data_IF_135266165197
#
_entry.id   IF_135266165197
#
_cell.length_a   1.000
_cell.length_b   1.000
_cell.length_c   1.000
_cell.angle_alpha   90.00
_cell.angle_beta   90.00
_cell.angle_gamma   90.00
#
_symmetry.space_group_name_H-M   'P 1'
#
loop_
_entity.id
_entity.type
_entity.pdbx_description
1 polymer ?
#
# COMPACT_ATOMS: atom_id res chain seq x y z
N UNK A 1 -7.78 11.09 4.84
CA UNK A 1 -6.31 11.49 4.34
C UNK A 1 -5.21 11.07 5.32
N UNK A 2 -3.88 10.40 4.67
CA UNK A 2 -2.94 10.28 5.71
C UNK A 2 -1.79 11.55 5.54
N UNK A 3 -1.30 12.14 6.94
CA UNK A 3 -0.58 13.20 6.69
C UNK A 3 0.68 12.52 7.11
N UNK A 4 2.19 13.11 6.52
CA UNK A 4 3.38 12.33 6.98
C UNK A 4 4.21 14.02 7.65
N UNK A 5 4.86 14.42 8.33
CA UNK A 5 5.33 15.21 8.52
C UNK A 5 6.82 15.09 9.04
N UNK A 6 8.24 15.55 8.85
CA UNK A 6 9.44 15.92 8.83
C UNK A 6 9.97 14.33 9.67
N UNK A 7 9.30 13.00 9.49
CA UNK A 7 9.87 11.97 10.13
C UNK A 7 10.94 11.58 9.90
N UNK A 8 11.94 11.03 10.58
CA UNK A 8 13.06 10.79 10.81
C UNK A 8 13.85 9.43 11.73
N UNK A 9 14.42 8.50 11.13
CA UNK A 9 14.29 7.24 11.09
C UNK A 9 15.50 7.09 11.08
N UNK A 10 16.05 6.28 12.36
CA UNK A 10 17.51 5.76 12.37
C UNK A 10 17.26 3.88 12.32
N UNK A 11 18.67 3.30 11.93
CA UNK A 11 19.09 1.76 11.94
C UNK A 11 20.58 2.12 12.93
N UNK A 12 20.51 1.83 14.48
CA UNK A 12 21.89 2.55 15.12
C UNK A 12 22.13 4.04 14.67
N UNK A 13 23.57 4.27 14.61
CA UNK A 13 23.88 5.37 14.17
C UNK A 13 23.18 5.60 12.56
N UNK A 14 22.71 4.94 12.43
CA UNK A 14 22.45 5.17 10.40
C UNK A 14 21.43 6.05 10.22
N UNK A 15 21.25 6.90 9.68
CA UNK A 15 20.37 7.81 9.45
C UNK A 15 19.56 7.65 8.03
N UNK A 16 18.38 6.98 8.07
CA UNK A 16 17.88 6.50 7.21
C UNK A 16 16.78 7.08 5.99
N UNK A 17 15.31 7.51 7.59
CA UNK A 17 14.77 8.39 6.66
C UNK A 17 14.99 10.05 7.32
N UNK A 18 15.23 11.09 6.60
CA UNK A 18 15.39 12.20 6.96
C UNK A 18 14.57 13.13 6.37
N UNK A 19 13.77 13.82 7.64
CA UNK A 19 12.52 14.70 7.39
C UNK A 19 11.43 14.57 6.11
N UNK A 20 11.61 13.14 6.15
CA UNK A 20 10.61 12.49 4.95
C UNK A 20 8.93 13.35 5.25
N UNK A 21 8.34 14.01 4.29
CA UNK A 21 7.27 14.59 4.47
C UNK A 21 6.02 14.39 2.98
N UNK A 22 4.95 14.33 3.13
CA UNK A 22 3.85 13.73 2.00
C UNK A 22 2.62 13.34 2.56
N UNK A 23 1.40 13.74 1.83
CA UNK A 23 0.62 13.63 2.08
C UNK A 23 -0.01 12.55 1.29
N UNK A 24 -1.42 11.86 1.63
CA UNK A 24 -2.27 11.00 1.10
C UNK A 24 -3.67 11.83 1.13
N UNK A 25 -4.05 11.95 -0.05
CA UNK A 25 -5.71 12.60 0.34
C UNK A 25 -6.50 11.24 0.46
N UNK A 26 -7.78 11.45 0.59
CA UNK A 26 -8.81 10.33 0.01
C UNK A 26 -8.90 10.80 -1.30
N UNK A 27 -9.55 9.71 -1.91
CA UNK A 27 -9.92 9.43 -3.08
C UNK A 27 -8.92 9.27 -4.29
N UNK A 28 -7.38 9.44 -3.40
CA UNK A 28 -6.42 9.55 -4.69
C UNK A 28 -5.52 8.64 -4.22
N UNK A 29 -4.61 8.49 -5.58
CA UNK A 29 -3.65 7.71 -5.42
C UNK A 29 -2.43 8.32 -5.42
N UNK A 30 -1.96 8.30 -4.31
CA UNK A 30 -0.43 8.89 -3.83
C UNK A 30 0.73 8.08 -4.20
N UNK A 31 1.72 8.01 -5.21
CA UNK A 31 2.42 7.21 -5.15
C UNK A 31 3.58 7.84 -4.82
N UNK A 32 4.38 6.80 -4.21
CA UNK A 32 5.93 6.84 -3.59
C UNK A 32 7.12 5.78 -4.75
N UNK A 33 7.68 6.94 -5.31
CA UNK A 33 8.84 6.46 -6.47
C UNK A 33 10.02 6.55 -5.65
N UNK A 34 10.95 5.54 -6.10
CA UNK A 34 12.36 5.90 -5.92
C UNK A 34 13.08 4.47 -5.85
N UNK A 35 14.28 4.24 -6.45
CA UNK A 35 15.53 3.05 -6.34
C UNK A 35 15.40 1.96 -5.21
N UNK A 36 15.55 1.02 -5.33
CA UNK A 36 15.94 0.30 -4.27
C UNK A 36 17.07 0.59 -3.43
N UNK A 37 16.61 0.59 -2.20
CA UNK A 37 17.56 0.70 -0.60
C UNK A 37 17.45 2.38 -0.26
N UNK A 38 16.60 3.27 -1.20
CA UNK A 38 16.47 4.36 -1.14
C UNK A 38 15.83 5.15 0.36
N UNK A 39 14.98 3.60 1.03
CA UNK A 39 14.49 4.16 2.52
C UNK A 39 13.26 3.69 2.05
N UNK A 40 12.29 3.60 1.20
CA UNK A 40 10.87 3.44 0.95
C UNK A 40 10.52 2.62 1.95
N UNK A 41 10.65 0.88 1.70
CA UNK A 41 10.70 0.12 3.00
C UNK A 41 11.00 0.17 4.27
N UNK A 42 12.02 1.49 4.70
CA UNK A 42 11.48 2.33 6.00
C UNK A 42 10.66 2.55 6.21
N UNK A 43 10.10 3.51 5.57
CA UNK A 43 8.99 4.97 5.57
C UNK A 43 7.61 3.41 5.86
N UNK A 44 7.73 2.80 5.04
CA UNK A 44 6.37 2.18 4.99
C UNK A 44 6.61 0.95 6.83
N UNK A 45 7.59 0.62 6.88
CA UNK A 45 7.41 0.12 8.89
C UNK A 45 7.12 0.87 9.18
N UNK A 46 7.55 2.30 9.13
CA UNK A 46 7.28 3.52 10.29
C UNK A 46 5.82 4.08 10.06
N UNK A 47 5.06 4.01 8.76
CA UNK A 47 3.81 4.22 8.72
C UNK A 47 2.77 3.19 9.37
N UNK A 48 3.61 1.65 9.63
CA UNK A 48 2.56 0.73 9.82
C UNK A 48 3.00 0.68 11.30
N UNK A 49 4.09 0.87 11.98
CA UNK A 49 3.93 1.20 13.29
C UNK A 49 5.11 -0.20 13.69
N UNK A 50 5.88 -0.65 12.76
CA UNK A 50 6.64 -2.14 12.75
C UNK A 50 8.15 -1.22 13.51
N UNK A 51 7.88 0.09 12.86
CA UNK A 51 9.63 0.57 13.58
C UNK A 51 9.21 2.21 13.71
N UNK A 52 9.70 2.49 15.25
CA UNK A 52 9.65 3.78 15.61
C UNK A 52 9.89 4.58 14.76
N UNK A 53 9.61 6.00 14.48
CA UNK A 53 10.36 7.11 14.17
C UNK A 53 10.72 7.62 14.90
N UNK A 54 12.29 8.28 14.70
CA UNK A 54 12.87 9.00 16.12
C UNK A 54 12.31 10.79 16.53
N UNK A 55 11.76 11.44 15.10
CA UNK A 55 11.01 12.23 15.05
C UNK A 55 10.18 12.64 14.07
N UNK A 56 9.06 13.82 14.04
CA UNK A 56 8.13 13.91 13.21
C UNK A 56 7.38 13.43 13.67
N UNK A 57 5.70 13.29 12.82
CA UNK A 57 4.46 13.20 12.83
C UNK A 57 3.69 12.10 11.79
N UNK A 58 2.98 11.18 12.12
CA UNK A 58 1.71 10.75 11.09
C UNK A 58 0.49 11.05 11.87
N UNK A 59 -0.38 11.36 11.12
CA UNK A 59 -2.11 11.55 11.18
C UNK A 59 -2.50 10.60 10.21
N UNK A 60 -3.47 10.10 10.76
CA UNK A 60 -4.70 9.64 10.11
C UNK A 60 -5.84 10.32 10.13
N UNK A 61 -6.50 10.66 9.36
CA UNK A 61 -7.96 11.64 9.15
C UNK A 61 -7.83 12.58 10.55
N UNK A 62 -7.04 13.24 10.79
CA UNK A 62 -6.95 14.63 12.08
C UNK A 62 -6.15 14.12 13.26
N UNK A 63 -6.36 12.20 13.42
CA UNK A 63 -6.09 11.49 14.46
C UNK A 63 -4.02 11.57 14.39
N UNK A 64 -3.41 11.94 15.50
CA UNK A 64 -2.03 11.65 15.57
C UNK A 64 -1.61 9.97 15.80
N UNK A 65 -1.17 9.13 14.90
CA UNK A 65 -0.77 7.83 15.01
C UNK A 65 0.38 7.28 15.33
N UNK A 66 1.29 8.29 15.75
CA UNK A 66 2.89 7.97 15.45
C UNK A 66 3.51 7.29 16.48
N UNK A 67 2.61 7.01 17.78
CA UNK A 67 2.78 6.25 18.78
C UNK A 67 2.20 5.04 18.96
N UNK A 68 1.11 4.98 18.00
CA UNK A 68 0.17 3.81 18.02
C UNK A 68 0.78 2.44 17.64
N UNK A 69 0.72 1.00 18.39
CA UNK A 69 0.99 -0.09 17.83
C UNK A 69 0.41 -0.37 16.42
N UNK A 70 1.41 -1.60 15.87
CA UNK A 70 0.83 -1.54 14.27
C UNK A 70 -0.83 -2.78 14.15
N UNK A 71 -1.37 -3.06 15.47
CA UNK A 71 -2.62 -3.34 15.26
C UNK A 71 -3.70 -2.28 15.59
N UNK A 72 -2.90 -1.29 16.66
CA UNK A 72 -3.86 0.09 16.46
C UNK A 72 -4.02 0.74 15.86
N UNK A 73 -2.53 0.76 14.69
CA UNK A 73 -3.26 1.65 13.26
C UNK A 73 -4.00 0.67 12.40
N UNK A 74 -3.64 -0.47 12.47
CA UNK A 74 -4.67 -1.45 11.91
C UNK A 74 -6.41 -1.26 12.24
N UNK A 75 -7.03 -0.96 13.11
CA UNK A 75 -7.89 -0.35 14.10
C UNK A 75 -8.46 0.66 13.58
N UNK A 76 -7.39 1.86 13.19
CA UNK A 76 -7.18 3.21 12.95
C UNK A 76 -7.68 3.08 11.59
N UNK A 77 -7.50 2.47 10.93
CA UNK A 77 -7.80 2.07 9.35
C UNK A 77 -6.51 1.92 8.29
N UNK A 78 -5.84 1.99 8.79
CA UNK A 78 -4.53 1.47 7.65
C UNK A 78 -4.73 0.07 7.41
N UNK A 79 -4.16 -0.30 6.06
CA UNK A 79 -3.70 -1.64 5.71
C UNK A 79 -2.68 -1.91 4.38
N UNK A 80 -2.05 -2.93 4.49
CA UNK A 80 -0.80 -3.18 4.15
C UNK A 80 -0.84 -3.98 3.36
N UNK A 81 -0.17 -4.29 1.99
CA UNK A 81 0.16 -5.20 1.36
C UNK A 81 1.47 -5.34 0.92
N UNK A 82 2.53 -5.87 1.97
CA UNK A 82 3.83 -5.98 1.53
C UNK A 82 4.33 -6.43 0.19
N UNK A 83 5.51 -5.91 -0.08
CA UNK A 83 6.55 -6.82 -1.10
C UNK A 83 6.91 -8.32 -0.43
N UNK A 84 6.36 -8.99 -1.49
CA UNK A 84 6.35 -10.78 -1.50
C UNK A 84 5.14 -11.29 -1.29
N UNK A 85 3.78 -9.94 -1.34
CA UNK A 85 2.50 -10.54 -0.98
C UNK A 85 1.77 -11.36 0.37
N UNK A 86 2.85 -12.24 1.25
CA UNK A 86 2.64 -12.53 2.44
C UNK A 86 1.60 -13.43 2.94
N UNK A 87 0.94 -13.61 2.04
CA UNK A 87 -0.28 -14.63 2.13
C UNK A 87 -0.34 -15.91 2.76
N UNK A 88 -1.08 -15.85 3.37
CA UNK A 88 -0.94 -17.95 3.90
C UNK A 88 -1.12 -18.75 3.41
N UNK A 89 -0.04 -19.13 2.98
CA UNK A 89 -0.43 -20.35 1.75
C UNK A 89 -0.60 -21.54 1.94
N UNK A 90 -1.13 -21.96 3.33
CA UNK A 90 -1.73 -23.29 3.53
C UNK A 90 -3.10 -23.20 3.83
N UNK A 91 -3.68 -22.22 4.51
CA UNK A 91 -4.85 -21.85 4.55
C UNK A 91 -5.82 -21.08 2.94
N UNK A 92 -7.13 -21.68 2.35
CA UNK A 92 -7.80 -21.37 1.37
C UNK A 92 -7.76 -19.92 1.28
N UNK A 93 -8.25 -19.85 0.29
CA UNK A 93 -8.62 -17.97 -0.59
C UNK A 93 -9.62 -17.04 0.19
N UNK A 94 -10.49 -18.03 0.36
CA UNK A 94 -11.92 -17.85 1.76
C UNK A 94 -11.27 -17.43 2.76
N UNK A 95 -10.18 -18.05 3.64
CA UNK A 95 -10.02 -18.54 4.64
C UNK A 95 -8.83 -17.51 5.21
N UNK A 96 -7.81 -16.74 3.58
CA UNK A 96 -7.06 -15.83 3.60
C UNK A 96 -8.02 -14.51 3.80
N UNK A 97 -8.73 -14.03 3.33
CA UNK A 97 -9.52 -13.07 3.01
C UNK A 97 -10.04 -13.01 4.68
N UNK A 98 -10.72 -13.97 5.27
CA UNK A 98 -11.32 -13.83 6.51
C UNK A 98 -10.20 -13.25 7.71
N UNK A 99 -9.62 -13.93 7.83
CA UNK A 99 -8.10 -13.26 8.47
C UNK A 99 -7.94 -11.53 8.34
N UNK A 100 -8.14 -11.17 7.23
CA UNK A 100 -8.39 -9.44 6.69
C UNK A 100 -9.67 -9.08 7.73
N UNK A 101 -10.24 -9.54 7.94
CA UNK A 101 -11.29 -9.35 8.90
C UNK A 101 -11.36 -9.39 10.26
N UNK A 102 -10.14 -9.69 10.97
CA UNK A 102 -10.03 -10.29 12.51
C UNK A 102 -10.27 -8.91 13.26
N UNK A 103 -10.13 -7.43 12.89
CA UNK A 103 -10.15 -6.40 13.27
C UNK A 103 -11.79 -6.19 14.38
N UNK A 104 -12.74 -6.91 12.98
CA UNK A 104 -14.08 -7.02 13.45
C UNK A 104 -14.61 -7.25 14.87
N UNK A 105 -15.72 -7.46 15.22
CA UNK A 105 -16.32 -8.83 15.97
C UNK A 105 -17.07 -9.53 15.25
N UNK A 106 -16.62 -11.06 15.75
CA UNK A 106 -17.02 -12.54 15.21
C UNK A 106 -17.94 -13.20 14.46
N UNK A 107 -19.00 -11.60 15.06
CA UNK A 107 -20.58 -12.00 14.23
C UNK A 107 -20.22 -11.45 12.27
N UNK A 108 -19.65 -10.39 11.82
CA UNK A 108 -19.29 -9.53 11.32
C UNK A 108 -17.72 -10.57 10.05
N UNK A 109 -16.91 -10.99 11.08
CA UNK A 109 -15.96 -12.12 9.83
C UNK A 109 -16.32 -13.09 9.81
N UNK A 110 -17.77 -13.77 9.41
CA UNK A 110 -17.91 -15.12 9.14
C UNK A 110 -18.25 -15.29 7.20
N UNK A 111 -18.52 -14.35 6.89
CA UNK A 111 -18.43 -14.72 5.62
C UNK A 111 -17.84 -13.19 4.66
N UNK A 112 -17.09 -13.63 3.68
CA UNK A 112 -16.21 -12.90 2.93
C UNK A 112 -17.52 -11.97 2.27
N UNK A 113 -17.01 -10.19 2.16
CA UNK A 113 -17.99 -9.46 1.66
C UNK A 113 -18.40 -10.16 -0.17
N UNK A 114 -19.24 -9.75 -0.32
CA UNK A 114 -20.05 -10.10 -1.23
C UNK A 114 -19.10 -9.03 -2.65
N UNK A 115 -18.68 -7.85 -2.31
CA UNK A 115 -17.59 -6.95 -3.12
C UNK A 115 -16.68 -7.34 -3.47
N UNK A 116 -15.63 -7.84 -2.92
CA UNK A 116 -14.66 -8.72 -3.07
C UNK A 116 -14.42 -9.24 -3.89
N UNK A 117 -15.53 -10.41 -4.49
CA UNK A 117 -15.41 -11.06 -5.15
C UNK A 117 -15.79 -10.32 -6.85
N UNK A 118 -16.76 -9.77 -6.68
CA UNK A 118 -17.03 -7.89 -7.65
C UNK A 118 -15.73 -8.01 -8.23
N UNK A 119 -14.61 -7.54 -7.31
CA UNK A 119 -13.43 -6.75 -7.49
C UNK A 119 -12.38 -7.86 -8.24
N UNK A 120 -12.76 -9.03 -7.61
CA UNK A 120 -11.66 -10.25 -7.95
C UNK A 120 -12.51 -11.49 -7.81
N UNK A 121 -13.22 -11.57 -9.53
CA UNK A 121 -13.88 -12.92 -9.62
C UNK A 121 -13.17 -14.17 -9.59
N UNK A 122 -11.92 -14.03 -10.19
CA UNK A 122 -11.23 -15.15 -9.67
C UNK A 122 -11.24 -15.84 -8.34
N UNK A 123 -10.95 -14.81 -7.40
CA UNK A 123 -11.02 -15.38 -6.00
C UNK A 123 -12.59 -15.84 -5.75
N UNK A 124 -13.50 -15.98 -5.88
CA UNK A 124 -14.80 -16.44 -6.05
C UNK A 124 -14.66 -18.07 -6.79
N UNK A 125 -14.28 -18.25 -7.40
CA UNK A 125 -13.95 -19.66 -8.33
C UNK A 125 -12.82 -20.45 -7.88
N UNK A 126 -11.77 -19.80 -6.84
CA UNK A 126 -11.31 -20.34 -6.59
C UNK A 126 -11.17 -20.40 -4.66
N UNK A 127 -12.07 -20.10 -3.99
CA UNK A 127 -12.39 -19.80 -2.80
C UNK A 127 -11.98 -20.83 -1.97
N UNK A 128 -12.29 -21.85 -2.33
CA UNK A 128 -11.32 -23.29 -1.75
C UNK A 128 -10.32 -23.99 -1.85
N UNK A 129 -9.60 -23.16 -3.14
CA UNK A 129 -7.61 -23.70 -3.32
C UNK A 129 -7.14 -23.21 -1.95
N UNK A 130 -5.68 -23.76 -1.86
CA UNK A 130 -5.42 -22.91 -0.37
C UNK A 130 -4.42 -21.85 -1.58
N UNK A 131 -3.64 -20.84 -0.98
CA UNK A 131 -3.46 -19.96 -1.14
C UNK A 131 -1.76 -20.13 -1.82
N UNK A 132 -1.36 -20.94 -1.89
CA UNK A 132 0.24 -21.47 -2.18
C UNK A 132 0.01 -21.70 -3.59
N UNK A 133 -1.34 -22.76 -3.85
CA UNK A 133 -1.85 -23.38 -4.83
C UNK A 133 -1.95 -22.00 -6.39
N UNK A 134 -1.97 -21.07 -5.74
CA UNK A 134 -2.54 -19.59 -6.76
C UNK A 134 -0.82 -19.35 -7.35
N UNK A 135 -1.32 -18.88 -8.51
CA UNK A 135 -0.21 -18.05 -9.51
C UNK A 135 -0.05 -16.86 -9.20
N UNK A 136 1.16 -16.15 -9.50
CA UNK A 136 1.81 -15.10 -8.36
C UNK A 136 0.60 -13.90 -8.70
N UNK A 137 0.29 -13.46 -9.72
CA UNK A 137 -0.88 -12.58 -9.63
C UNK A 137 -2.15 -13.16 -8.93
N UNK A 138 -2.29 -14.21 -8.97
CA UNK A 138 -3.58 -14.56 -7.99
C UNK A 138 -3.54 -14.43 -6.78
N UNK A 139 -2.17 -14.70 -6.26
CA UNK A 139 -1.37 -14.41 -4.92
C UNK A 139 -1.55 -12.92 -4.66
N UNK A 140 -1.39 -11.69 -5.46
CA UNK A 140 -1.73 -10.35 -5.32
C UNK A 140 -3.20 -10.05 -5.22
N UNK A 141 -3.36 -10.39 -6.37
CA UNK A 141 -5.54 -9.76 -5.58
C UNK A 141 -5.69 -10.65 -4.30
N UNK A 142 -5.37 -11.95 -4.22
CA UNK A 142 -5.80 -12.44 -2.67
C UNK A 142 -5.44 -11.44 -1.60
N UNK A 143 -3.85 -10.86 -1.76
CA UNK A 143 -3.11 -10.25 -0.65
C UNK A 143 -3.88 -8.65 -0.76
N UNK A 144 -4.56 -8.08 -1.96
CA UNK A 144 -4.85 -6.82 -1.70
C UNK A 144 -6.12 -7.25 -1.54
N UNK A 145 -7.54 -8.57 -1.61
CA UNK A 145 -8.56 -8.63 -1.13
C UNK A 145 -8.49 -8.59 0.18
N UNK A 146 -7.95 -9.33 0.84
CA UNK A 146 -7.56 -9.64 2.69
C UNK A 146 -7.30 -8.55 2.94
N UNK A 147 -6.59 -7.13 2.38
CA UNK A 147 -6.10 -5.97 3.06
C UNK A 147 -7.70 -4.79 3.09
N UNK A 148 -8.60 -5.37 1.60
CA UNK A 148 -9.80 -4.60 1.41
C UNK A 148 -10.76 -5.05 2.59
N UNK A 149 -10.53 -6.66 2.93
CA UNK A 149 -11.27 -6.93 3.97
C UNK A 149 -11.56 -6.32 5.30
N UNK A 150 -10.43 -5.81 5.42
CA UNK A 150 -10.25 -4.63 6.60
C UNK A 150 -11.03 -3.39 6.65
N UNK A 151 -11.89 -3.03 5.70
CA UNK A 151 -12.52 -1.86 5.40
C UNK A 151 -11.21 -0.72 5.88
N UNK A 152 -10.52 -0.52 4.54
CA UNK A 152 -8.92 0.68 5.78
C UNK A 152 -9.78 2.13 4.91
N UNK A 153 -9.23 2.96 5.92
CA UNK A 153 -9.33 4.59 5.00
C UNK A 153 -7.91 4.50 4.21
N UNK A 154 -7.02 3.65 4.72
CA UNK A 154 -5.78 3.91 3.90
C UNK A 154 -5.25 2.54 3.60
N UNK A 155 -4.95 2.38 2.06
CA UNK A 155 -4.44 1.17 1.69
C UNK A 155 -2.95 1.28 1.21
N UNK A 156 -2.06 0.88 1.79
CA UNK A 156 -0.94 0.28 1.11
C UNK A 156 -0.31 -0.34 0.79
N UNK A 157 0.19 -0.35 -0.52
CA UNK A 157 0.94 -1.07 -1.51
C UNK A 157 2.09 -1.01 -1.75
N UNK A 158 2.92 -1.94 -1.79
CA UNK A 158 4.42 -1.88 -1.75
C UNK A 158 4.79 -2.96 -2.77
N UNK A 159 5.18 -2.53 -3.92
CA UNK A 159 5.69 -2.99 -5.16
C UNK A 159 4.29 -3.99 -5.40
N UNK A 160 3.41 -4.16 -5.70
CA UNK A 160 2.52 -4.91 -6.11
C UNK A 160 2.65 -5.39 -7.64
N UNK A 161 3.43 -4.75 -8.37
CA UNK A 161 3.65 -5.41 -9.81
C UNK A 161 5.15 -6.54 -9.84
N UNK A 162 5.70 -6.41 -8.57
CA UNK A 162 7.18 -7.65 -8.83
C UNK A 162 6.65 -8.43 -8.95
N UNK A 163 7.61 -9.55 -9.67
CA UNK A 163 7.00 -10.88 -10.40
C UNK A 163 5.67 -11.18 -10.79
N UNK A 164 5.22 -10.24 -11.92
CA UNK A 164 3.71 -10.69 -11.88
C UNK A 164 3.55 -10.37 -13.61
N UNK A 165 2.65 -10.82 -14.53
CA UNK A 165 2.73 -11.05 -15.55
C UNK A 165 2.26 -9.86 -15.97
N UNK A 166 2.25 -8.84 -17.20
CA UNK A 166 1.92 -7.93 -18.03
C UNK A 166 0.71 -7.36 -17.96
N UNK A 167 -0.36 -8.44 -18.13
CA UNK A 167 -1.87 -8.65 -18.11
C UNK A 167 -2.33 -8.69 -16.78
N UNK A 168 -2.14 -9.32 -15.83
CA UNK A 168 -2.44 -9.12 -14.39
C UNK A 168 -2.14 -7.68 -13.93
N UNK A 169 -0.59 -7.19 -14.47
CA UNK A 169 -0.58 -5.98 -13.97
C UNK A 169 -1.56 -4.92 -14.03
N UNK A 170 -2.06 -4.70 -15.46
CA UNK A 170 -3.14 -3.86 -16.13
C UNK A 170 -4.24 -4.01 -15.04
N UNK A 171 -4.59 -5.25 -14.77
CA UNK A 171 -5.81 -5.46 -13.50
C UNK A 171 -5.45 -4.80 -12.67
N UNK A 172 -4.72 -5.38 -11.86
CA UNK A 172 -4.48 -4.38 -10.43
C UNK A 172 -4.24 -2.87 -10.63
N UNK A 173 -3.92 -2.41 -11.93
CA UNK A 173 -3.84 -1.01 -11.88
C UNK A 173 -5.82 -0.47 -12.47
N UNK A 174 -6.55 -1.22 -12.82
CA UNK A 174 -8.02 -1.01 -12.88
C UNK A 174 -8.41 -0.88 -11.92
N UNK A 175 -7.96 -2.08 -10.77
CA UNK A 175 -8.38 -2.42 -9.37
C UNK A 175 -8.04 -0.87 -8.77
N UNK A 176 -6.73 -0.56 -8.28
CA UNK A 176 -6.17 0.65 -8.17
C UNK A 176 -6.85 2.06 -8.04
N UNK A 177 -7.16 2.34 -9.74
CA UNK A 177 -8.19 3.47 -9.85
C UNK A 177 -9.23 3.24 -9.39
N UNK A 178 -10.27 1.94 -9.91
CA UNK A 178 -11.13 1.97 -9.40
C UNK A 178 -11.23 2.86 -8.11
N UNK A 179 -10.61 1.74 -7.14
CA UNK A 179 -10.91 2.18 -5.56
C UNK A 179 -10.54 3.47 -4.94
N UNK A 180 -9.50 4.50 -5.89
CA UNK A 180 -9.31 5.55 -5.46
C UNK A 180 -10.95 6.55 -6.26
N UNK A 181 -10.98 5.93 -7.03
CA UNK A 181 -12.65 6.93 -8.01
C UNK A 181 -13.54 6.65 -6.76
N UNK A 182 -13.35 5.04 -6.09
CA UNK A 182 -15.20 5.27 -5.03
C UNK A 182 -15.02 6.88 -3.93
N UNK A 183 -13.25 7.55 -3.88
CA UNK A 183 -13.34 8.58 -2.84
C UNK A 183 -13.72 8.21 -1.87
N UNK A 184 -13.55 6.89 -1.18
CA UNK A 184 -13.86 6.45 0.07
C UNK A 184 -11.99 5.80 0.82
N UNK A 185 -11.09 5.80 0.05
CA UNK A 185 -10.26 6.21 1.16
C UNK A 185 -8.92 6.34 0.26
N UNK A 186 -7.45 6.57 0.92
CA UNK A 186 -6.54 6.96 0.21
C UNK A 186 -5.84 6.02 -0.22
N UNK A 187 -4.75 6.16 -1.01
CA UNK A 187 -4.20 4.72 -1.78
C UNK A 187 -2.81 5.55 -1.69
N UNK A 188 -1.98 4.12 -1.02
CA UNK A 188 -0.27 4.98 -1.28
C UNK A 188 -0.05 3.78 -1.86
N UNK A 189 0.75 3.49 -2.94
CA UNK A 189 1.39 3.32 -4.25
C UNK A 189 3.02 3.23 -4.02
N UNK A 190 3.62 2.46 -3.31
CA UNK A 190 4.89 2.21 -3.24
C UNK A 190 5.72 1.75 -4.67
N UNK A 191 6.21 2.31 -5.53
CA UNK A 191 6.71 1.71 -6.68
C UNK A 191 8.32 2.12 -7.36
N UNK A 192 8.87 1.22 -7.85
CA UNK A 192 10.05 1.60 -8.49
C UNK A 192 9.97 1.61 -10.20
N UNK A 193 8.68 1.48 -10.50
CA UNK A 193 8.36 0.93 -12.39
C UNK A 193 7.26 2.38 -12.43
N UNK A 194 8.39 3.21 -13.11
CA UNK A 194 7.90 4.57 -13.43
C UNK A 194 6.33 4.12 -14.19
N UNK A 195 6.44 3.95 -15.56
CA UNK A 195 5.18 3.82 -16.10
C UNK A 195 4.05 3.22 -15.19
N UNK A 196 4.15 2.31 -15.25
CA UNK A 196 3.24 1.85 -14.06
C UNK A 196 2.64 2.89 -12.82
N UNK A 197 3.45 3.76 -11.79
CA UNK A 197 3.40 4.60 -11.26
C UNK A 197 2.51 5.96 -12.08
N UNK A 198 2.97 6.02 -13.60
CA UNK A 198 2.64 7.43 -14.05
C UNK A 198 0.79 7.38 -13.93
N UNK A 199 0.70 5.92 -14.63
CA UNK A 199 -0.90 6.03 -14.89
C UNK A 199 -1.98 6.06 -14.15
N UNK A 200 -1.14 5.47 -12.44
CA UNK A 200 -2.25 5.76 -11.49
C UNK A 200 -1.89 7.22 -10.62
N UNK A 201 -1.12 7.98 -10.55
CA UNK A 201 -0.46 9.05 -10.00
C UNK A 201 -1.39 10.03 -10.04
N UNK A 202 -2.43 10.44 -8.91
CA UNK A 202 -2.85 11.53 -8.39
C UNK A 202 -1.62 12.38 -7.96
N UNK A 203 -1.00 12.28 -7.21
CA UNK A 203 0.27 13.02 -6.73
C UNK A 203 1.55 11.84 -6.24
N UNK A 204 2.37 12.78 -6.43
CA UNK A 204 3.95 11.56 -6.40
C UNK A 204 4.53 12.34 -5.79
N UNK A 205 5.79 11.12 -5.36
CA UNK A 205 6.79 11.80 -3.99
C UNK A 205 7.93 11.24 -4.67
N UNK A 206 8.81 11.27 -4.99
CA UNK A 206 10.35 10.62 -5.54
C UNK A 206 11.40 10.22 -3.65
N UNK A 207 11.70 9.55 -3.62
CA UNK A 207 12.50 9.32 -2.62
C UNK A 207 14.08 9.21 -3.04
N UNK A 208 15.13 9.52 -2.59
CA UNK A 208 16.33 9.64 -2.72
C UNK A 208 16.89 9.60 -1.42
N UNK A 209 17.93 8.58 -1.24
CA UNK A 209 19.13 8.13 -0.07
C UNK A 209 18.16 8.99 1.07
N UNK A 210 17.04 8.40 1.16
CA UNK A 210 16.16 8.69 2.66
C UNK A 210 15.30 10.15 2.58
N UNK A 211 15.17 10.85 1.66
CA UNK A 211 15.02 12.09 1.71
C UNK A 211 13.88 12.10 0.51
N UNK A 212 12.71 13.30 0.54
CA UNK A 212 11.81 13.14 -0.62
C UNK A 212 12.58 14.25 -1.72
N UNK A 213 13.01 14.28 -2.54
CA UNK A 213 13.74 14.87 -3.56
C UNK A 213 12.65 15.72 -4.68
N UNK A 214 11.39 15.54 -4.72
CA UNK A 214 10.64 15.82 -5.62
C UNK A 214 9.12 15.63 -5.00
N UNK A 215 8.27 16.25 -5.64
CA UNK A 215 6.73 16.28 -5.74
C UNK A 215 6.19 17.09 -5.79
N UNK A 216 4.52 16.84 -6.60
CA UNK A 216 3.87 16.97 -7.30
C UNK A 216 2.61 16.39 -7.60
N UNK A 217 2.33 16.99 -8.49
CA UNK A 217 0.44 15.91 -9.19
C UNK A 217 1.26 15.19 -10.16
N UNK A 218 0.45 14.32 -10.60
CA UNK A 218 0.91 13.00 -11.17
C UNK A 218 0.59 13.58 -12.87
N UNK A 219 -0.17 14.49 -13.13
CA UNK A 219 -0.10 15.04 -14.19
C UNK A 219 1.48 15.81 -14.76
N UNK A 220 1.87 16.06 -13.70
CA UNK A 220 3.07 16.88 -14.02
C UNK A 220 4.65 15.63 -14.07
N UNK A 221 4.27 14.77 -13.54
CA UNK A 221 5.23 14.23 -13.83
C UNK A 221 5.97 13.92 -15.25
N UNK A 222 5.48 13.79 -16.51
CA UNK A 222 5.87 13.68 -17.73
C UNK A 222 6.85 15.15 -17.95
N UNK A 223 6.63 15.78 -17.12
CA UNK A 223 6.79 17.54 -18.27
C UNK A 223 8.01 17.78 -16.65
N UNK A 224 8.24 17.01 -15.89
CA UNK A 224 9.50 17.14 -14.48
C UNK A 224 10.73 16.55 -14.99
N UNK A 225 10.73 15.68 -15.78
CA UNK A 225 11.82 14.84 -15.95
C UNK A 225 12.15 13.56 -14.78
N UNK A 226 10.51 13.62 -14.43
CA UNK A 226 10.63 12.59 -12.87
C UNK A 226 11.16 10.90 -13.33
N UNK A 227 11.17 10.53 -14.72
CA UNK A 227 11.58 9.38 -15.02
C UNK A 227 12.96 9.30 -14.94
N UNK A 228 13.88 10.23 -15.65
CA UNK A 228 15.13 10.28 -15.12
C UNK A 228 15.30 10.27 -13.62
N UNK A 229 15.23 11.03 -12.53
CA UNK A 229 15.45 11.11 -11.20
C UNK A 229 15.18 9.56 -10.57
N UNK A 230 14.43 8.52 -10.89
CA UNK A 230 14.23 6.67 -10.72
C UNK A 230 14.90 6.51 -11.44
N UNK A 231 15.40 7.33 -12.79
CA UNK A 231 16.41 5.59 -13.49
C UNK A 231 17.81 5.58 -13.34
N UNK A 232 17.94 7.06 -12.63
CA UNK A 232 19.39 6.99 -11.78
C UNK A 232 19.62 6.20 -10.12
#
# INVERSE_FOLDING_TARGET
>A
MLQVQQINQFYGGSHILRDVSFEAPIGQCSVVLGRNGVGKTTLLKCLMGILPIKSGQICLAGQDISKLSPEQRVHAGLAYVPQGRDIFSTLTVEENILIGMAKFKAAKSKKVPAHLYEIFPILEEMKHRRGGDLSGGQQQQLAIARALASEPKVLILDEPTEGIQPSIIKDIGRVIRQLADTGQMSIILVEQFYDFAEQLADQYTVMARGQVIAQGLGTDMPSQGIRDLVAI
#
